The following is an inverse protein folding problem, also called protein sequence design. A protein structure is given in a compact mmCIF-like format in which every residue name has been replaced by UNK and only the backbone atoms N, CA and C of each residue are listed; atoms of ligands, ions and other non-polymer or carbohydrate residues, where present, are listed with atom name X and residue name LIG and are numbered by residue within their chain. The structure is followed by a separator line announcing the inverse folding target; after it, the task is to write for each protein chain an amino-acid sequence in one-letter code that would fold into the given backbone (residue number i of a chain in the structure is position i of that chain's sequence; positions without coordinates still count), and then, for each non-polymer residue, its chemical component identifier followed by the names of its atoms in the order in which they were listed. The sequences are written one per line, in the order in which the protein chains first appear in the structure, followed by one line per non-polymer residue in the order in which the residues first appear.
data_IF_247109667683
#
_entry.id   IF_247109667683
#
_cell.length_a   1.000
_cell.length_b   1.000
_cell.length_c   1.000
_cell.angle_alpha   90.00
_cell.angle_beta   90.00
_cell.angle_gamma   90.00
#
_symmetry.space_group_name_H-M   'P 1'
#
loop_
_entity.id
_entity.type
_entity.pdbx_description
1 polymer ?
#
# COMPACT_ATOMS: atom_id res chain seq x y z
N UNK A 1 10.91 -2.00 19.71
CA UNK A 1 10.09 -3.41 19.44
C UNK A 1 11.02 -4.18 19.84
N UNK A 2 10.50 -5.25 20.32
CA UNK A 2 10.64 -6.53 21.15
C UNK A 2 9.88 -7.61 21.03
N UNK A 3 10.01 -8.74 21.82
CA UNK A 3 9.29 -9.99 21.86
C UNK A 3 8.95 -10.04 22.64
N UNK A 4 7.63 -10.63 23.46
CA UNK A 4 7.61 -11.09 24.58
C UNK A 4 6.14 -11.90 24.24
N UNK A 5 6.75 -13.22 24.89
CA UNK A 5 5.91 -14.38 24.61
C UNK A 5 5.69 -14.73 22.83
N UNK A 6 4.33 -14.45 22.39
CA UNK A 6 3.72 -14.70 21.15
C UNK A 6 3.27 -13.36 20.63
N UNK A 7 3.89 -12.11 21.43
CA UNK A 7 3.54 -10.93 21.41
C UNK A 7 4.36 -10.17 20.52
N UNK A 8 4.48 -8.83 19.75
CA UNK A 8 5.35 -7.79 19.70
C UNK A 8 4.79 -6.87 20.44
N UNK A 9 5.81 -6.37 21.55
CA UNK A 9 5.82 -5.47 22.30
C UNK A 9 6.55 -4.18 21.83
N UNK A 10 5.55 -2.86 22.00
CA UNK A 10 6.28 -2.04 21.39
C UNK A 10 6.05 -1.12 23.04
N UNK A 11 7.70 -0.77 23.52
CA UNK A 11 7.40 0.61 23.96
C UNK A 11 7.94 2.16 23.34
N UNK A 12 7.18 2.71 23.64
CA UNK A 12 7.21 4.21 23.68
C UNK A 12 7.12 5.41 24.78
N UNK A 13 6.73 6.78 24.59
CA UNK A 13 6.83 7.47 26.18
C UNK A 13 5.61 7.54 26.59
N UNK A 14 4.49 6.73 25.93
CA UNK A 14 3.14 6.64 26.59
C UNK A 14 2.93 5.15 27.02
N UNK A 15 4.02 4.39 27.04
CA UNK A 15 4.34 3.43 27.67
C UNK A 15 4.38 2.04 26.97
N UNK A 16 4.21 0.90 27.24
CA UNK A 16 3.88 -0.36 26.66
C UNK A 16 3.11 -1.44 26.37
N UNK A 17 2.92 -0.92 24.66
CA UNK A 17 1.73 -2.33 23.93
C UNK A 17 2.28 -3.14 23.50
N UNK A 18 1.66 -4.35 23.96
CA UNK A 18 1.24 -6.02 23.63
C UNK A 18 0.44 -6.01 21.89
N UNK A 19 1.08 -6.73 20.59
CA UNK A 19 0.23 -6.48 20.18
C UNK A 19 0.40 -8.37 19.29
N UNK A 20 -0.48 -8.89 19.35
CA UNK A 20 -0.47 -10.00 19.11
C UNK A 20 -0.03 -10.50 17.32
N UNK A 21 1.16 -11.14 17.31
CA UNK A 21 1.42 -11.46 16.21
C UNK A 21 1.21 -11.81 14.83
N UNK A 22 0.35 -13.02 15.54
CA UNK A 22 -0.61 -13.74 14.53
C UNK A 22 -1.94 -12.97 14.31
N UNK A 23 -1.97 -11.97 14.88
CA UNK A 23 -3.33 -10.98 14.09
C UNK A 23 -2.96 -10.07 13.16
N UNK A 24 -1.81 -9.88 13.12
CA UNK A 24 -0.89 -8.49 12.45
C UNK A 24 -0.74 -9.33 11.08
N UNK A 25 -1.29 -8.54 9.56
CA UNK A 25 -1.24 -8.65 8.58
C UNK A 25 0.25 -8.10 8.46
N UNK A 26 0.25 -6.59 9.14
CA UNK A 26 1.38 -5.79 8.19
C UNK A 26 1.72 -4.60 9.05
N UNK A 27 2.63 -4.30 9.58
CA UNK A 27 4.13 -3.20 10.45
C UNK A 27 4.78 -2.36 10.01
N UNK A 28 4.12 -1.36 10.14
CA UNK A 28 4.75 0.06 9.39
C UNK A 28 5.62 0.54 10.17
N UNK A 29 7.08 0.82 10.46
CA UNK A 29 8.04 1.17 10.75
C UNK A 29 8.70 2.50 10.44
N UNK A 30 8.53 3.53 11.42
CA UNK A 30 8.73 4.81 11.40
C UNK A 30 10.24 4.82 11.65
N UNK A 31 10.97 5.96 11.47
CA UNK A 31 12.19 6.83 11.55
C UNK A 31 12.29 6.18 13.06
N UNK A 32 13.49 6.00 13.39
CA UNK A 32 13.82 6.12 14.79
C UNK A 32 12.97 5.10 15.47
N UNK A 33 12.85 3.41 14.69
CA UNK A 33 12.47 2.67 15.46
C UNK A 33 13.29 1.17 15.14
N UNK A 34 13.59 0.73 16.67
CA UNK A 34 14.75 -0.15 16.67
C UNK A 34 13.89 -1.27 16.79
N UNK A 35 14.90 -2.02 16.37
CA UNK A 35 13.78 -4.38 16.39
C UNK A 35 14.96 -4.79 16.66
N UNK A 36 14.52 -5.46 17.88
CA UNK A 36 15.35 -6.32 18.28
C UNK A 36 15.14 -7.71 17.12
N UNK A 37 16.37 -8.82 17.10
CA UNK A 37 16.20 -9.89 16.02
C UNK A 37 15.12 -11.14 16.70
N UNK A 38 14.98 -10.91 17.90
CA UNK A 38 13.83 -12.09 18.01
C UNK A 38 12.33 -11.53 17.74
N UNK A 39 12.20 -10.13 18.12
CA UNK A 39 11.26 -9.68 17.48
C UNK A 39 11.23 -9.93 15.57
N UNK A 40 11.99 -9.87 15.06
CA UNK A 40 12.31 -9.84 13.60
C UNK A 40 11.86 -11.51 13.25
N UNK A 41 12.32 -12.53 13.73
CA UNK A 41 11.75 -13.60 14.20
C UNK A 41 10.62 -14.05 14.34
N UNK A 42 9.81 -13.49 14.76
CA UNK A 42 8.61 -13.71 15.49
C UNK A 42 7.53 -13.06 14.00
N UNK A 43 8.00 -12.10 13.73
CA UNK A 43 7.30 -11.58 12.48
C UNK A 43 7.60 -12.61 11.92
N UNK A 44 8.75 -13.23 11.23
CA UNK A 44 9.05 -13.66 10.20
C UNK A 44 8.43 -15.03 10.03
N UNK A 45 8.19 -15.59 11.59
CA UNK A 45 7.25 -17.14 11.70
C UNK A 45 5.77 -16.97 11.57
N UNK A 46 5.16 -16.10 11.94
CA UNK A 46 3.72 -15.55 11.70
C UNK A 46 3.38 -15.03 10.10
N UNK A 47 4.16 -14.60 9.30
CA UNK A 47 3.73 -14.38 8.08
C UNK A 47 3.71 -12.64 7.83
N UNK A 48 4.18 -12.07 8.69
CA UNK A 48 3.71 -10.79 9.03
C UNK A 48 4.61 -10.08 8.39
N UNK A 49 4.06 -8.76 7.60
CA UNK A 49 5.10 -8.02 6.80
C UNK A 49 5.24 -6.99 6.87
N UNK A 50 6.59 -6.44 6.85
CA UNK A 50 6.85 -5.05 7.62
C UNK A 50 7.54 -4.40 6.25
N UNK A 51 7.35 -3.28 6.68
CA UNK A 51 7.44 -2.01 5.78
C UNK A 51 7.80 -0.64 6.40
N UNK A 52 8.88 -0.80 6.38
CA UNK A 52 9.97 1.08 6.36
C UNK A 52 9.33 2.18 5.79
N UNK A 53 8.60 2.97 6.53
CA UNK A 53 7.97 4.33 6.33
C UNK A 53 8.82 5.46 6.55
N UNK A 54 8.87 6.86 6.06
CA UNK A 54 9.50 7.95 6.58
C UNK A 54 8.83 8.45 7.54
N UNK A 55 9.11 9.88 7.85
CA UNK A 55 8.09 10.97 8.52
C UNK A 55 7.15 10.88 8.87
N UNK A 56 5.78 11.06 9.49
CA UNK A 56 4.38 10.57 9.21
C UNK A 56 3.74 9.68 8.72
N UNK A 57 4.77 8.32 8.07
CA UNK A 57 3.99 7.76 7.42
C UNK A 57 4.15 7.34 5.90
N UNK A 58 4.66 8.58 5.53
CA UNK A 58 4.90 9.05 4.34
C UNK A 58 6.36 8.65 3.89
N UNK A 59 6.18 8.05 2.61
CA UNK A 59 7.04 7.47 1.71
C UNK A 59 7.64 6.24 2.44
N UNK A 60 7.36 4.91 1.36
CA UNK A 60 8.00 3.69 1.84
C UNK A 60 8.99 3.91 1.26
N UNK A 61 10.47 3.20 2.36
CA UNK A 61 11.73 3.00 1.60
C UNK A 61 12.18 1.48 1.51
N UNK A 62 11.47 0.82 2.22
CA UNK A 62 11.77 -0.91 2.18
C UNK A 62 10.51 -1.42 2.55
N UNK A 63 10.21 -2.89 1.80
CA UNK A 63 9.41 -3.52 2.67
C UNK A 63 9.88 -5.27 3.16
N UNK A 64 9.59 -6.11 3.85
CA UNK A 64 10.23 -7.46 4.05
C UNK A 64 8.48 -8.38 3.99
N UNK A 65 8.95 -9.07 3.87
CA UNK A 65 7.86 -10.28 3.44
C UNK A 65 8.31 -11.65 4.33
N UNK A 66 7.83 -12.61 5.11
CA UNK A 66 8.49 -13.32 5.55
C UNK A 66 8.56 -14.65 3.81
N UNK A 67 9.31 -15.41 4.15
CA UNK A 67 9.61 -16.16 3.14
C UNK A 67 8.81 -16.95 2.29
N UNK A 68 8.73 -16.61 1.15
CA UNK A 68 7.93 -17.41 -0.01
C UNK A 68 8.02 -18.60 0.53
N UNK A 69 7.22 -19.98 0.59
CA UNK A 69 7.32 -21.10 -0.07
C UNK A 69 7.11 -21.78 -1.29
N UNK A 70 6.86 -21.17 -2.32
CA UNK A 70 6.33 -21.30 -3.74
C UNK A 70 6.37 -19.78 -4.36
N UNK A 71 7.57 -19.91 -6.01
CA UNK A 71 7.53 -19.23 -6.98
C UNK A 71 6.34 -19.22 -8.07
N UNK A 72 5.15 -20.43 -7.74
CA UNK A 72 4.12 -20.32 -9.11
C UNK A 72 3.84 -19.10 -8.99
N UNK A 73 2.95 -18.37 -8.01
CA UNK A 73 2.34 -17.04 -8.41
C UNK A 73 3.47 -16.19 -9.49
N UNK A 74 4.70 -16.13 -8.43
CA UNK A 74 5.53 -15.10 -9.52
C UNK A 74 6.16 -15.69 -10.42
N UNK A 75 6.41 -16.49 -11.35
CA UNK A 75 6.40 -17.06 -12.29
C UNK A 75 5.30 -17.23 -13.47
N UNK A 76 3.65 -17.10 -12.56
CA UNK A 76 2.81 -17.38 -13.74
C UNK A 76 2.88 -15.64 -13.97
N UNK A 77 3.05 -14.35 -13.37
CA UNK A 77 3.26 -12.90 -13.10
C UNK A 77 4.21 -13.00 -14.24
N UNK A 78 5.54 -13.29 -14.12
CA UNK A 78 6.38 -13.27 -15.14
C UNK A 78 5.92 -13.55 -16.75
N UNK A 79 5.50 -14.84 -16.63
CA UNK A 79 4.65 -15.10 -17.79
C UNK A 79 3.76 -14.15 -18.64
N UNK A 80 2.82 -13.96 -17.74
CA UNK A 80 1.87 -13.32 -18.14
C UNK A 80 2.08 -11.72 -18.61
N UNK A 81 3.06 -11.23 -17.66
CA UNK A 81 3.21 -9.59 -18.58
C UNK A 81 4.63 -9.54 -18.81
N UNK A 82 5.38 -10.44 -19.76
CA UNK A 82 6.18 -10.34 -20.69
C UNK A 82 5.73 -10.58 -22.16
N UNK A 83 4.47 -11.05 -22.44
CA UNK A 83 3.18 -11.30 -23.43
C UNK A 83 2.72 -9.99 -23.27
N UNK A 84 2.57 -8.68 -24.33
CA UNK A 84 1.65 -8.10 -25.07
C UNK A 84 0.50 -7.79 -24.61
N UNK A 85 0.01 -9.23 -25.15
CA UNK A 85 -1.51 -9.46 -25.48
C UNK A 85 -2.06 -10.57 -24.13
N UNK A 86 -0.98 -11.27 -23.39
CA UNK A 86 -1.86 -12.03 -22.46
C UNK A 86 -2.04 -10.51 -21.30
N UNK A 87 -0.69 -9.71 -20.95
CA UNK A 87 -0.35 -8.44 -19.73
C UNK A 87 -2.16 -7.24 -20.30
N UNK A 88 -2.23 -7.51 -21.73
CA UNK A 88 -3.55 -6.60 -22.43
C UNK A 88 -4.74 -7.16 -21.29
N UNK A 89 -4.74 -8.61 -21.62
CA UNK A 89 -5.83 -9.50 -21.65
C UNK A 89 -6.16 -9.13 -19.80
N UNK A 90 -4.85 -9.89 -18.96
CA UNK A 90 -4.95 -9.16 -17.55
C UNK A 90 -4.95 -7.75 -16.78
N UNK A 91 -4.47 -6.81 -17.86
CA UNK A 91 -5.02 -5.31 -17.30
C UNK A 91 -6.61 -5.12 -17.79
N UNK A 92 -7.44 -5.43 -18.75
CA UNK A 92 -8.95 -5.43 -18.55
C UNK A 92 -9.75 -6.49 -17.68
N UNK A 93 -9.09 -7.16 -17.52
CA UNK A 93 -9.98 -8.11 -15.85
C UNK A 93 -9.74 -7.53 -15.31
N UNK A 94 -8.45 -6.93 -14.54
CA UNK A 94 -8.19 -5.86 -13.31
C UNK A 94 -9.14 -4.84 -13.54
N UNK A 95 -8.96 -3.69 -14.69
CA UNK A 95 -9.90 -3.05 -15.26
C UNK A 95 -11.74 -3.28 -15.06
N UNK A 96 -12.16 -5.03 -15.03
CA UNK A 96 -13.32 -5.06 -15.16
C UNK A 96 -13.80 -5.27 -13.97
N UNK A 97 -12.78 -5.63 -12.97
CA UNK A 97 -13.03 -6.14 -11.41
C UNK A 97 -13.51 -4.81 -10.83
N UNK A 98 -12.27 -3.57 -11.39
CA UNK A 98 -12.29 -2.48 -10.73
C UNK A 98 -14.07 -2.20 -11.14
N UNK A 99 -14.67 -1.82 -12.05
CA UNK A 99 -15.73 -1.31 -12.49
C UNK A 99 -15.96 -2.24 -13.24
N UNK A 100 -16.65 -2.96 -12.79
CA UNK A 100 -18.12 -3.98 -12.85
C UNK A 100 -19.42 -3.65 -14.43
N UNK A 101 -19.49 -2.58 -14.05
CA UNK A 101 -21.29 -2.36 -14.56
C UNK A 101 -20.43 -1.21 -16.27
N UNK A 102 -18.64 -1.42 -16.23
CA UNK A 102 -18.70 -1.14 -17.88
C UNK A 102 -17.79 -2.27 -19.07
N UNK A 103 -18.65 -1.73 -20.06
CA UNK A 103 -17.37 -2.98 -21.26
C UNK A 103 -16.02 -2.37 -21.37
N UNK A 104 -14.93 -3.08 -20.72
CA UNK A 104 -13.81 -2.88 -21.03
C UNK A 104 -13.22 -3.86 -22.59
N UNK A 105 -13.89 -4.44 -23.14
CA UNK A 105 -13.62 -5.70 -24.60
C UNK A 105 -12.47 -4.99 -25.24
N UNK A 106 -12.76 -3.85 -25.87
CA UNK A 106 -12.80 -3.37 -26.97
C UNK A 106 -11.68 -2.36 -26.70
N UNK A 107 -11.21 -1.98 -25.54
CA UNK A 107 -9.95 -1.01 -25.18
C UNK A 107 -8.83 -1.12 -25.26
N UNK A 108 -7.80 0.25 -26.20
CA UNK A 108 -6.54 -0.35 -25.14
C UNK A 108 -6.30 0.04 -24.33
N UNK A 109 -4.90 -0.53 -23.65
CA UNK A 109 -4.22 0.20 -22.78
C UNK A 109 -4.41 1.33 -22.24
N UNK A 110 -3.91 2.20 -23.11
CA UNK A 110 -4.01 4.08 -22.90
C UNK A 110 -5.63 4.49 -22.79
N UNK A 111 -6.66 4.12 -23.47
CA UNK A 111 -8.08 3.90 -23.62
C UNK A 111 -8.47 3.91 -22.01
N UNK A 112 -8.02 2.76 -21.56
CA UNK A 112 -8.48 2.16 -20.26
C UNK A 112 -7.77 3.21 -19.04
N UNK A 113 -6.77 3.46 -18.92
CA UNK A 113 -5.87 4.62 -18.44
C UNK A 113 -6.75 5.65 -18.19
N UNK A 114 -6.80 6.40 -19.46
CA UNK A 114 -7.43 7.91 -19.47
C UNK A 114 -8.99 7.65 -19.01
N UNK A 115 -9.92 6.26 -19.35
CA UNK A 115 -10.92 6.40 -18.09
C UNK A 115 -10.51 6.68 -17.04
N UNK A 116 -9.80 5.89 -16.67
CA UNK A 116 -9.25 5.75 -14.66
C UNK A 116 -9.13 6.82 -14.30
N UNK A 117 -8.07 7.62 -14.85
CA UNK A 117 -7.79 8.92 -14.46
C UNK A 117 -8.79 9.98 -14.66
N UNK A 118 -9.97 9.42 -15.60
CA UNK A 118 -11.24 10.70 -15.52
C UNK A 118 -12.21 10.70 -14.31
N UNK A 119 -12.46 9.20 -14.19
CA UNK A 119 -12.86 8.84 -13.08
C UNK A 119 -12.57 9.12 -11.16
N UNK A 120 -10.85 8.76 -11.85
CA UNK A 120 -10.99 9.12 -10.35
C UNK A 120 -10.50 10.50 -10.04
N UNK A 121 -10.47 11.23 -10.90
CA UNK A 121 -10.62 12.83 -10.92
C UNK A 121 -12.07 13.23 -10.68
N UNK A 122 -13.25 12.48 -11.32
CA UNK A 122 -14.40 12.67 -11.07
C UNK A 122 -15.07 12.65 -9.45
N UNK A 123 -14.30 11.30 -8.96
CA UNK A 123 -14.83 10.75 -7.62
C UNK A 123 -13.81 12.13 -6.29
N UNK A 124 -12.70 12.11 -6.71
CA UNK A 124 -12.13 13.22 -6.23
C UNK A 124 -13.34 14.80 -5.78
N UNK A 125 -13.73 15.20 -7.03
CA UNK A 125 -14.69 16.16 -7.03
C UNK A 125 -15.92 16.48 -6.58
N UNK A 126 -16.19 14.86 -6.34
CA UNK A 126 -17.33 14.78 -5.83
C UNK A 126 -17.26 14.54 -4.45
N UNK A 127 -16.09 13.97 -4.03
CA UNK A 127 -16.08 14.09 -2.30
C UNK A 127 -15.59 15.24 -1.75
N UNK A 128 -14.87 16.40 -2.30
CA UNK A 128 -14.24 17.57 -2.45
C UNK A 128 -15.76 18.36 -1.89
N UNK A 129 -16.58 17.85 -2.83
CA UNK A 129 -18.18 18.88 -2.84
C UNK A 129 -18.94 18.01 -1.72
N UNK A 130 -18.91 17.23 -1.01
CA UNK A 130 -19.85 16.14 -0.38
C UNK A 130 -19.15 16.53 1.25
N UNK A 131 -17.66 16.64 1.33
CA UNK A 131 -17.23 17.11 2.58
C UNK A 131 -16.84 18.75 2.55
N UNK A 132 -17.33 19.31 1.52
CA UNK A 132 -16.95 20.90 1.94
C UNK A 132 -15.26 21.32 2.46
N UNK A 133 -14.86 20.07 1.44
CA UNK A 133 -13.11 20.21 1.62
C UNK A 133 -12.37 20.72 0.01
N UNK A 134 -11.67 21.88 0.39
CA UNK A 134 -11.31 22.18 -1.02
C UNK A 134 -10.23 21.33 -1.69
N UNK A 135 -10.55 21.19 -2.93
CA UNK A 135 -9.43 20.07 -3.68
C UNK A 135 -8.91 20.46 -5.40
N UNK A 136 -7.85 21.52 -5.02
CA UNK A 136 -6.96 21.50 -6.59
C UNK A 136 -6.75 21.15 -7.31
N UNK A 137 -6.78 19.39 -6.78
CA UNK A 137 -5.97 18.40 -7.12
C UNK A 137 -4.91 17.59 -6.58
N UNK A 138 -4.17 16.65 -7.56
CA UNK A 138 -3.41 15.69 -6.40
C UNK A 138 -1.80 16.81 -6.88
N UNK A 139 -1.38 16.78 -5.58
CA UNK A 139 -0.47 17.63 -5.23
C UNK A 139 0.90 17.23 -4.73
N UNK A 140 1.60 16.90 -5.15
CA UNK A 140 2.42 15.74 -4.56
C UNK A 140 4.00 16.01 -4.53
N UNK A 141 4.97 16.50 -3.88
CA UNK A 141 6.24 16.95 -3.79
C UNK A 141 6.88 16.03 -3.37
N UNK A 142 7.82 15.04 -4.23
CA UNK A 142 8.67 13.76 -3.56
C UNK A 142 9.79 14.45 -2.44
N UNK A 143 10.30 15.88 -2.64
CA UNK A 143 11.56 16.15 -1.79
C UNK A 143 10.95 17.38 -0.51
N UNK A 144 9.24 17.57 -0.58
CA UNK A 144 8.65 18.41 0.72
C UNK A 144 7.51 17.84 0.93
N UNK A 145 7.50 16.91 1.55
CA UNK A 145 6.21 16.52 2.44
C UNK A 145 5.16 17.74 2.83
N UNK A 146 5.87 18.46 3.07
CA UNK A 146 5.90 19.91 4.02
C UNK A 146 4.45 20.61 3.04
N UNK A 147 4.94 20.98 1.49
CA UNK A 147 4.37 21.77 0.80
C UNK A 147 2.68 21.22 0.22
N UNK A 148 2.63 20.03 0.20
CA UNK A 148 1.56 19.67 -0.11
C UNK A 148 0.00 20.49 1.07
N UNK A 149 -0.85 20.25 0.54
CA UNK A 149 -2.04 20.78 1.25
C UNK A 149 -2.36 19.87 2.53
N UNK A 150 -2.65 19.87 3.60
CA UNK A 150 -3.30 18.99 4.34
C UNK A 150 -3.99 17.50 3.80
N UNK A 151 -4.63 17.46 3.25
CA UNK A 151 -5.40 16.71 2.07
C UNK A 151 -4.46 15.76 1.13
N UNK A 152 -3.59 16.25 0.61
CA UNK A 152 -2.95 15.94 0.30
C UNK A 152 -1.86 15.06 0.61
N UNK A 153 -1.56 15.21 1.69
CA UNK A 153 -0.69 14.98 3.02
C UNK A 153 -1.31 13.83 3.99
N UNK A 154 -2.17 13.71 3.93
CA UNK A 154 -3.67 12.78 4.19
C UNK A 154 -3.40 11.72 3.47
N UNK A 155 -4.01 12.07 1.95
CA UNK A 155 -3.84 11.12 1.03
C UNK A 155 -2.39 10.22 0.46
N UNK A 156 -1.65 11.04 0.99
CA UNK A 156 -0.24 10.06 0.81
C UNK A 156 0.30 9.16 1.67
N UNK A 157 0.25 9.64 3.08
CA UNK A 157 -0.19 8.54 4.23
C UNK A 157 -0.83 7.47 3.86
N UNK A 158 -1.98 7.64 3.68
CA UNK A 158 -3.19 6.65 3.74
C UNK A 158 -2.69 5.68 2.95
N UNK A 159 -2.54 6.17 1.59
CA UNK A 159 -1.74 5.32 0.48
C UNK A 159 -0.47 4.58 0.77
N UNK A 160 0.45 5.31 1.47
CA UNK A 160 1.62 3.91 2.45
C UNK A 160 0.96 2.99 3.00
N UNK A 161 -0.29 3.14 3.77
CA UNK A 161 -0.36 2.04 4.22
C UNK A 161 -1.51 1.29 3.74
N UNK A 162 -1.99 1.76 2.68
CA UNK A 162 -2.83 0.61 1.70
C UNK A 162 -1.39 0.31 1.13
N UNK A 163 -0.59 0.17 0.79
CA UNK A 163 0.36 -0.14 -0.32
C UNK A 163 0.75 -1.51 0.84
N UNK A 164 1.62 -0.99 2.32
CA UNK A 164 1.82 -2.55 3.08
C UNK A 164 0.87 -3.32 3.25
N UNK A 165 -0.63 -3.16 3.32
CA UNK A 165 -1.42 -4.15 3.34
C UNK A 165 -1.42 -4.85 1.77
N UNK A 166 -1.11 -4.18 0.27
CA UNK A 166 -1.39 -4.96 -0.43
C UNK A 166 0.08 -5.78 -0.69
N UNK A 167 0.94 -6.07 -0.05
CA UNK A 167 2.64 -6.59 -0.03
C UNK A 167 2.28 -7.47 1.27
N UNK A 168 1.50 -7.75 2.22
CA UNK A 168 0.91 -8.69 2.41
C UNK A 168 0.04 -9.59 2.48
#
# INVERSE_FOLDING_TARGET
VNKQDSSITVLDSRGTVRIPAAMTSVLLFGPGTDITHRAMELIGDTGTSVVWVGERGVRQYAHGRALSHSSRLLEKQAKLVSNTRTKLTVAKKMYQMRFPDEDVSNLTLQQLRGREGARVRGIYRKQSKKYQVEWSGRDYNPDNFEDGTVINQALSAAHVALYGVCYS
#
